data_IF_857707246575
#
_entry.id   IF_857707246575
#
_cell.length_a   1.000
_cell.length_b   1.000
_cell.length_c   1.000
_cell.angle_alpha   90.00
_cell.angle_beta   90.00
_cell.angle_gamma   90.00
#
_symmetry.space_group_name_H-M   'P 1'
#
loop_
_entity.id
_entity.type
_entity.pdbx_description
1 polymer ?
#
# COMPACT_ATOMS: atom_id res chain seq x y z
N UNK A 1 -5.34 5.28 -18.06
CA UNK A 1 -4.89 4.22 -17.36
C UNK A 1 -4.71 4.92 -16.01
N UNK A 2 -5.43 4.91 -14.69
CA UNK A 2 -5.65 5.48 -13.34
C UNK A 2 -4.26 5.16 -13.40
N UNK A 3 -3.30 6.14 -12.77
CA UNK A 3 -1.99 6.05 -11.72
C UNK A 3 -1.76 6.98 -10.73
N UNK A 4 -1.44 6.72 -9.64
CA UNK A 4 -0.69 7.41 -8.29
C UNK A 4 0.06 8.59 -8.67
N UNK A 5 -0.68 9.61 -8.44
CA UNK A 5 -0.28 10.76 -8.94
C UNK A 5 0.34 11.84 -7.63
N UNK A 6 0.54 13.08 -8.12
CA UNK A 6 0.78 14.43 -6.37
C UNK A 6 0.07 14.71 -6.00
N UNK A 7 -1.67 14.65 -6.86
CA UNK A 7 -2.75 15.51 -6.12
C UNK A 7 -3.47 14.88 -5.04
N UNK A 8 -3.38 13.02 -5.30
CA UNK A 8 -3.64 12.14 -4.17
C UNK A 8 -2.78 11.99 -2.60
N UNK A 9 -1.76 12.12 -3.42
CA UNK A 9 -0.89 12.40 -2.12
C UNK A 9 -0.76 13.76 -1.00
N UNK A 10 -1.14 14.79 -1.69
CA UNK A 10 -1.87 16.12 -1.66
C UNK A 10 -3.07 15.55 -0.45
N UNK A 11 -3.84 14.90 -1.18
CA UNK A 11 -5.12 15.00 -0.44
C UNK A 11 -5.26 14.31 0.33
N UNK A 12 -4.23 13.35 0.87
CA UNK A 12 -3.23 12.10 1.87
C UNK A 12 -3.03 13.28 2.93
N UNK A 13 -2.05 14.50 3.36
CA UNK A 13 -2.16 15.38 3.82
C UNK A 13 -2.76 16.45 4.24
N UNK A 14 -3.78 16.66 3.56
CA UNK A 14 -4.45 17.51 3.51
C UNK A 14 -6.05 17.19 4.48
N UNK A 15 -6.40 16.16 4.59
CA UNK A 15 -7.25 15.11 5.45
C UNK A 15 -6.06 14.96 6.61
N UNK A 16 -5.11 14.67 7.08
CA UNK A 16 -4.71 14.57 8.29
C UNK A 16 -4.15 16.19 8.70
N UNK A 17 -3.87 17.52 8.25
CA UNK A 17 -3.91 18.68 8.69
C UNK A 17 -5.38 19.08 8.90
N UNK A 18 -6.51 19.16 7.98
CA UNK A 18 -7.54 18.87 8.46
C UNK A 18 -8.38 18.76 9.78
N UNK A 19 -7.85 17.57 10.00
CA UNK A 19 -8.37 16.52 11.60
C UNK A 19 -7.51 17.00 12.31
N UNK A 20 -6.11 17.66 12.63
CA UNK A 20 -5.78 18.20 13.39
C UNK A 20 -6.26 19.97 13.56
N UNK A 21 -6.55 20.45 12.62
CA UNK A 21 -7.09 21.88 12.98
C UNK A 21 -8.65 21.64 13.45
N UNK A 22 -9.26 20.95 13.49
CA UNK A 22 -10.58 20.55 13.76
C UNK A 22 -11.48 20.76 12.75
N UNK A 23 -11.10 20.77 11.63
CA UNK A 23 -11.88 21.17 10.18
C UNK A 23 -12.50 20.02 9.62
N UNK A 24 -13.28 20.33 8.54
CA UNK A 24 -13.79 19.38 7.79
C UNK A 24 -12.61 19.04 6.68
N UNK A 25 -12.57 17.65 6.81
CA UNK A 25 -11.50 16.95 6.00
C UNK A 25 -12.33 17.02 4.45
N UNK A 26 -11.65 17.86 2.88
CA UNK A 26 -11.88 17.41 1.81
C UNK A 26 -12.28 16.18 1.51
N UNK A 27 -13.77 16.61 0.45
CA UNK A 27 -14.12 15.28 0.04
C UNK A 27 -13.73 14.29 -0.91
N UNK A 28 -13.32 12.88 -0.12
CA UNK A 28 -12.58 12.08 -1.29
C UNK A 28 -13.49 12.01 -2.88
N UNK A 29 -12.26 12.15 -3.83
CA UNK A 29 -12.84 11.72 -5.04
C UNK A 29 -13.19 10.73 -5.43
N UNK A 30 -13.14 9.27 -4.18
CA UNK A 30 -13.72 8.27 -3.65
C UNK A 30 -14.38 7.64 -2.78
N UNK A 31 -15.00 6.55 -3.32
CA UNK A 31 -15.98 6.23 -2.17
C UNK A 31 -15.02 5.39 -1.13
N UNK A 32 -15.26 5.06 0.35
CA UNK A 32 -14.85 4.05 1.26
C UNK A 32 -13.83 4.04 1.65
N UNK A 33 -12.86 5.49 1.90
CA UNK A 33 -11.61 5.94 2.29
C UNK A 33 -11.82 5.38 4.31
N UNK A 34 -10.37 4.68 4.47
CA UNK A 34 -9.94 4.58 5.75
C UNK A 34 -9.53 5.35 6.17
N UNK A 35 -9.17 5.95 6.97
CA UNK A 35 -7.93 7.34 7.37
C UNK A 35 -6.71 6.67 7.75
N UNK A 36 -5.89 7.02 8.39
CA UNK A 36 -4.71 6.88 8.69
C UNK A 36 -4.74 6.77 10.47
N UNK A 37 -5.25 7.59 10.72
CA UNK A 37 -6.35 7.41 12.25
C UNK A 37 -6.86 6.28 12.64
N UNK A 38 -7.33 5.85 11.96
CA UNK A 38 -7.98 4.41 12.39
C UNK A 38 -7.61 3.15 12.27
N UNK A 39 -5.92 3.52 12.12
CA UNK A 39 -5.03 2.14 12.13
C UNK A 39 -5.10 1.38 13.93
N UNK A 40 -5.63 0.50 14.65
CA UNK A 40 -5.71 0.36 15.58
C UNK A 40 -4.20 -0.62 15.75
N UNK A 41 -3.13 -1.05 15.16
CA UNK A 41 -1.99 -1.42 15.35
C UNK A 41 -0.93 -0.69 15.74
N UNK A 42 -1.43 0.51 15.74
CA UNK A 42 -0.15 1.65 15.96
C UNK A 42 -0.98 2.85 16.77
N UNK A 43 -0.50 3.51 17.69
CA UNK A 43 -1.13 4.64 18.06
C UNK A 43 -1.58 5.54 17.13
N UNK A 44 -2.38 6.74 16.95
CA UNK A 44 -3.07 7.64 16.40
C UNK A 44 -1.50 8.57 15.86
N UNK A 45 -1.24 8.84 15.04
CA UNK A 45 -0.36 9.79 14.43
C UNK A 45 -0.31 11.25 15.13
N UNK A 46 0.87 12.02 15.54
CA UNK A 46 0.77 12.76 16.81
C UNK A 46 1.09 14.03 15.70
N UNK A 47 0.27 15.53 15.96
CA UNK A 47 0.55 16.36 15.27
C UNK A 47 2.32 16.74 14.95
N UNK A 48 2.79 16.63 16.00
CA UNK A 48 4.72 16.80 16.34
C UNK A 48 5.22 15.65 15.41
N UNK A 49 4.21 14.80 14.80
CA UNK A 49 5.57 13.89 14.06
C UNK A 49 5.01 14.46 12.66
N UNK A 50 4.28 15.05 12.16
CA UNK A 50 4.35 15.53 10.47
C UNK A 50 5.14 16.24 9.76
N UNK A 51 6.46 16.58 10.49
CA UNK A 51 7.64 17.05 9.91
C UNK A 51 8.20 15.88 9.38
N UNK A 52 8.24 14.66 10.02
CA UNK A 52 8.95 13.91 9.39
C UNK A 52 8.48 12.31 8.53
N UNK A 53 6.96 12.60 8.53
CA UNK A 53 6.05 11.92 7.53
C UNK A 53 6.84 12.10 6.47
N UNK A 54 6.44 10.55 5.30
CA UNK A 54 6.07 10.11 3.99
C UNK A 54 5.21 9.93 3.68
N UNK A 55 4.33 10.09 2.92
CA UNK A 55 2.97 9.35 2.65
C UNK A 55 3.36 8.87 1.38
N UNK A 56 2.71 7.83 1.21
CA UNK A 56 2.95 6.92 -0.80
C UNK A 56 1.79 6.53 -0.83
N UNK A 57 0.86 6.86 -1.97
CA UNK A 57 -0.12 6.60 -2.32
C UNK A 57 0.39 5.40 -3.50
N UNK A 58 -0.22 4.42 -3.38
CA UNK A 58 0.17 3.05 -4.89
C UNK A 58 -1.44 2.75 -4.72
N UNK A 59 -1.43 2.74 -6.53
CA UNK A 59 -2.91 2.52 -7.18
C UNK A 59 -2.63 1.31 -8.15
N UNK A 60 -3.37 -0.16 -7.49
CA UNK A 60 -3.53 -1.17 -7.99
C UNK A 60 -3.75 -1.32 -9.36
N UNK A 61 -3.38 -1.88 -10.47
CA UNK A 61 -3.62 -2.07 -11.63
C UNK A 61 -3.59 -3.12 -12.75
N UNK A 62 -4.33 -3.45 -13.51
CA UNK A 62 -4.19 -4.49 -14.54
C UNK A 62 -3.82 -5.66 -14.11
N UNK A 63 -5.29 -6.16 -12.87
CA UNK A 63 -5.45 -7.58 -12.74
C UNK A 63 -5.94 -7.94 -13.62
N UNK A 64 -4.89 -9.57 -14.12
CA UNK A 64 -4.89 -10.29 -14.82
C UNK A 64 -4.88 -11.81 -13.84
N UNK A 65 -5.17 -12.72 -14.70
CA UNK A 65 -5.03 -14.22 -14.06
C UNK A 65 -3.89 -14.59 -14.17
N UNK A 66 -2.72 -15.23 -13.63
CA UNK A 66 -1.66 -15.86 -14.54
C UNK A 66 -2.04 -17.38 -14.83
N UNK A 67 -1.33 -17.79 -15.83
CA UNK A 67 -1.17 -18.89 -16.42
C UNK A 67 -0.87 -20.36 -15.68
N UNK A 68 0.58 -20.27 -15.00
CA UNK A 68 1.07 -20.73 -13.70
C UNK A 68 1.42 -19.85 -12.81
N UNK A 69 1.98 -20.60 -11.56
CA UNK A 69 2.73 -19.90 -10.36
C UNK A 69 4.08 -19.41 -10.50
N UNK A 70 4.45 -19.48 -12.21
CA UNK A 70 5.61 -18.65 -12.64
C UNK A 70 5.03 -17.52 -13.72
N UNK A 71 4.54 -17.44 -14.16
CA UNK A 71 3.59 -16.56 -14.91
C UNK A 71 3.74 -15.22 -14.49
N UNK A 72 4.51 -14.58 -13.93
CA UNK A 72 4.87 -13.11 -13.61
C UNK A 72 6.03 -12.14 -13.45
N UNK A 73 6.52 -11.47 -13.30
CA UNK A 73 7.49 -10.60 -13.04
C UNK A 73 8.35 -9.80 -11.81
N UNK A 74 9.31 -10.04 -11.91
CA UNK A 74 9.87 -9.90 -10.35
C UNK A 74 10.19 -8.19 -10.16
N UNK A 75 9.46 -7.55 -9.08
CA UNK A 75 9.76 -6.12 -9.33
C UNK A 75 8.71 -5.35 -10.47
N UNK A 76 7.76 -6.06 -11.35
CA UNK A 76 6.89 -5.49 -12.35
C UNK A 76 5.54 -5.67 -11.27
N UNK A 77 5.40 -7.25 -11.15
CA UNK A 77 4.01 -7.95 -10.72
C UNK A 77 4.04 -8.22 -9.21
N UNK A 78 2.34 -7.41 -8.77
CA UNK A 78 2.05 -7.62 -7.73
C UNK A 78 1.55 -9.23 -7.52
N UNK A 79 1.09 -10.10 -6.70
CA UNK A 79 0.77 -11.15 -6.77
C UNK A 79 -0.44 -11.43 -5.34
N UNK A 80 -1.65 -12.15 -5.65
CA UNK A 80 -2.89 -12.59 -5.02
C UNK A 80 -2.81 -13.97 -5.62
N UNK A 81 -2.52 -14.80 -4.28
CA UNK A 81 -2.18 -16.28 -4.60
C UNK A 81 -3.53 -16.59 -3.36
N UNK A 82 -4.39 -17.60 -4.12
CA UNK A 82 -5.22 -18.60 -3.49
C UNK A 82 -5.36 -20.37 -3.80
N UNK A 83 -5.75 -21.00 -2.70
CA UNK A 83 -5.90 -22.30 -2.82
C UNK A 83 -6.50 -22.56 -1.48
N UNK A 84 -6.93 -24.18 -1.84
CA UNK A 84 -7.51 -24.30 -0.68
C UNK A 84 -6.76 -25.49 0.30
N UNK A 85 -6.15 -25.19 1.38
CA UNK A 85 -5.58 -26.38 2.16
C UNK A 85 -5.85 -27.61 2.44
N UNK A 86 -4.78 -28.46 1.55
CA UNK A 86 -5.27 -29.63 1.07
C UNK A 86 -5.30 -30.83 2.71
N UNK A 87 -4.69 -29.85 3.84
CA UNK A 87 -5.03 -30.64 5.02
C UNK A 87 -6.23 -30.39 6.07
N UNK A 88 -6.57 -29.17 5.58
CA UNK A 88 -7.74 -28.95 6.98
C UNK A 88 -8.65 -28.09 5.98
N UNK A 89 -8.79 -28.59 4.21
CA UNK A 89 -10.20 -28.20 3.68
C UNK A 89 -10.21 -26.56 3.68
N UNK A 90 -9.44 -25.81 4.08
CA UNK A 90 -9.48 -24.38 4.03
C UNK A 90 -8.82 -23.57 2.92
N UNK A 91 -9.84 -22.60 2.89
CA UNK A 91 -9.44 -21.65 1.62
C UNK A 91 -8.61 -20.44 2.37
N UNK A 92 -7.00 -20.00 1.39
CA UNK A 92 -6.25 -19.09 2.20
C UNK A 92 -5.81 -18.36 1.10
N UNK A 93 -5.38 -17.19 1.50
CA UNK A 93 -5.03 -16.39 0.70
C UNK A 93 -3.91 -15.32 1.06
N UNK A 94 -3.17 -15.01 0.37
CA UNK A 94 -1.89 -13.96 0.44
C UNK A 94 -1.79 -13.27 -0.53
N UNK A 95 -1.25 -11.82 -0.04
CA UNK A 95 -0.96 -10.76 -1.30
C UNK A 95 0.43 -10.37 -0.97
N UNK A 96 0.92 -10.20 -1.79
CA UNK A 96 2.37 -9.27 -1.79
C UNK A 96 2.27 -8.12 -2.96
N UNK A 97 3.19 -6.98 -2.63
CA UNK A 97 3.11 -5.30 -3.73
C UNK A 97 3.92 -6.17 -4.23
N UNK A 98 4.73 -5.28 -6.18
CA UNK A 98 5.37 -5.29 -6.71
C UNK A 98 6.92 -5.32 -6.17
N UNK A 99 6.85 -4.90 -5.14
CA UNK A 99 8.54 -4.44 -4.86
C UNK A 99 8.61 -5.73 -4.12
N UNK A 100 8.46 -6.16 -3.41
CA UNK A 100 8.80 -7.22 -2.32
C UNK A 100 9.52 -8.06 -2.70
N UNK A 101 9.39 -9.06 -3.68
CA UNK A 101 10.23 -9.74 -3.85
C UNK A 101 11.72 -9.59 -4.62
N UNK A 102 11.65 -8.42 -4.90
CA UNK A 102 12.82 -7.71 -5.86
C UNK A 102 13.62 -7.13 -4.51
N UNK A 103 12.98 -6.92 -3.40
CA UNK A 103 13.80 -5.72 -2.28
C UNK A 103 14.13 -7.37 -1.52
N UNK A 104 13.72 -8.31 -1.11
CA UNK A 104 14.24 -9.33 -0.38
C UNK A 104 15.10 -10.46 -1.38
N UNK A 105 15.09 -10.29 -2.40
CA UNK A 105 16.24 -10.91 -3.23
C UNK A 105 15.71 -12.34 -3.46
N UNK A 106 14.00 -12.49 -3.26
CA UNK A 106 13.97 -13.67 -3.81
C UNK A 106 13.63 -14.47 -5.16
N UNK A 107 13.75 -15.48 -5.78
CA UNK A 107 13.50 -16.09 -6.65
C UNK A 107 12.11 -16.10 -6.98
N UNK A 108 11.50 -16.36 -7.91
CA UNK A 108 9.86 -16.93 -8.22
C UNK A 108 9.15 -17.73 -7.13
N UNK A 109 9.90 -19.10 -7.43
CA UNK A 109 9.64 -19.83 -6.32
C UNK A 109 9.70 -19.86 -4.63
N UNK A 110 10.56 -19.13 -4.04
CA UNK A 110 10.64 -18.65 -2.86
C UNK A 110 9.72 -17.52 -2.67
N UNK A 111 9.51 -16.70 -3.62
CA UNK A 111 8.70 -15.38 -3.03
C UNK A 111 7.15 -16.50 -3.12
N UNK A 112 6.78 -17.25 -4.19
CA UNK A 112 5.63 -18.11 -3.51
C UNK A 112 5.36 -18.55 -2.75
N UNK A 113 6.51 -19.59 -2.08
CA UNK A 113 6.88 -20.12 -1.15
C UNK A 113 6.41 -19.29 0.01
N UNK A 114 6.76 -18.44 0.32
CA UNK A 114 6.97 -17.22 1.03
C UNK A 114 5.63 -16.68 1.27
N UNK A 115 4.62 -16.62 0.07
CA UNK A 115 3.31 -16.20 -0.30
C UNK A 115 2.33 -17.57 0.38
N UNK A 116 2.87 -18.29 0.16
CA UNK A 116 1.73 -19.24 1.01
C UNK A 116 2.02 -19.96 2.54
N UNK A 117 3.26 -19.96 3.05
CA UNK A 117 3.81 -18.90 4.36
C UNK A 117 2.87 -18.17 4.98
N UNK A 118 2.89 -17.14 4.44
CA UNK A 118 2.20 -16.00 4.87
C UNK A 118 0.68 -15.69 4.90
N UNK A 119 0.02 -16.55 4.20
CA UNK A 119 -2.01 -17.18 3.86
C UNK A 119 -1.76 -18.07 4.89
N UNK A 120 -0.85 -18.48 5.88
CA UNK A 120 -0.90 -19.52 6.83
C UNK A 120 -0.79 -20.78 6.53
N UNK A 121 -0.23 -21.17 5.34
CA UNK A 121 0.24 -22.67 5.36
C UNK A 121 1.82 -22.86 5.71
N UNK A 122 1.81 -23.92 6.63
CA UNK A 122 3.01 -24.27 7.30
C UNK A 122 3.29 -25.93 7.54
N UNK A 123 2.72 -26.61 6.09
CA UNK A 123 3.46 -28.29 5.90
C UNK A 123 4.32 -27.82 4.80
N UNK A 124 4.94 -29.02 4.24
CA UNK A 124 5.73 -29.27 3.40
C UNK A 124 5.21 -28.69 2.15
N UNK A 125 5.82 -27.57 1.19
CA UNK A 125 5.23 -27.04 -0.03
C UNK A 125 5.76 -27.76 -1.35
N UNK A 126 4.56 -28.54 -2.12
CA UNK A 126 5.16 -29.46 -3.25
C UNK A 126 5.05 -28.93 -4.48
N UNK A 127 5.63 -29.50 -5.33
CA UNK A 127 5.53 -28.95 -6.72
C UNK A 127 3.61 -28.92 -7.09
N UNK A 128 3.15 -29.89 -7.24
CA UNK A 128 1.66 -30.21 -7.21
C UNK A 128 0.94 -29.36 -6.67
N UNK A 129 1.13 -28.65 -5.32
CA UNK A 129 0.51 -27.67 -4.43
C UNK A 129 0.85 -26.62 -5.46
N UNK A 130 2.12 -26.28 -5.51
CA UNK A 130 2.29 -24.64 -6.48
C UNK A 130 1.51 -24.59 -7.96
N UNK A 131 1.33 -26.49 -8.08
CA UNK A 131 0.40 -26.16 -9.45
C UNK A 131 -1.24 -25.89 -9.22
N UNK A 132 -1.48 -25.69 -8.22
CA UNK A 132 -3.05 -25.23 -7.60
C UNK A 132 -3.27 -23.93 -7.15
N UNK A 133 -2.04 -23.37 -7.23
CA UNK A 133 -2.41 -22.12 -6.61
C UNK A 133 -3.43 -21.32 -8.59
N UNK A 134 -4.30 -21.03 -7.84
CA UNK A 134 -5.01 -19.93 -8.27
C UNK A 134 -3.54 -17.93 -8.22
N UNK A 135 -3.28 -18.00 -9.11
CA UNK A 135 -2.57 -16.42 -8.91
C UNK A 135 -2.99 -15.35 -9.97
N UNK A 136 -3.88 -14.06 -8.93
CA UNK A 136 -3.64 -13.07 -9.44
C UNK A 136 -2.48 -12.09 -9.29
N UNK A 137 -1.75 -11.70 -11.02
CA UNK A 137 -1.16 -10.43 -10.86
C UNK A 137 -1.66 -9.34 -11.07
N UNK A 138 -0.88 -8.21 -10.68
CA UNK A 138 -1.27 -6.63 -10.93
C UNK A 138 0.03 -6.10 -10.58
N UNK A 139 -0.17 -5.15 -11.66
CA UNK A 139 0.91 -4.29 -11.39
C UNK A 139 0.30 -2.63 -10.57
N UNK A 140 1.36 -2.19 -9.69
CA UNK A 140 1.12 -0.55 -9.53
C UNK A 140 2.26 0.19 -9.66
N UNK A 141 1.02 1.67 -9.81
CA UNK A 141 1.59 2.94 -9.87
C UNK A 141 2.15 3.40 -8.22
N UNK A 142 2.93 4.19 -7.70
CA UNK A 142 3.17 4.95 -7.06
C UNK A 142 3.83 6.34 -6.81
N UNK A 143 3.02 6.96 -5.83
CA UNK A 143 3.81 8.58 -5.77
C UNK A 143 3.96 8.71 -4.45
N UNK A 144 5.11 9.34 -4.35
CA UNK A 144 5.79 9.41 -2.17
C UNK A 144 5.83 10.68 -2.01
N UNK A 145 5.48 11.43 -1.36
CA UNK A 145 5.98 12.62 -1.02
C UNK A 145 5.93 13.19 0.59
N UNK A 146 7.47 13.34 0.88
CA UNK A 146 7.64 14.48 2.06
C UNK A 146 6.95 14.97 2.47
N UNK A 147 6.48 15.16 3.59
CA UNK A 147 5.99 16.64 4.53
C UNK A 147 5.96 17.73 4.07
N UNK A 148 7.34 18.09 4.01
CA UNK A 148 8.34 19.06 3.75
C UNK A 148 8.01 20.02 2.17
N UNK A 149 7.72 18.46 1.38
CA UNK A 149 7.54 18.90 -0.27
C UNK A 149 5.84 19.22 -0.01
N UNK A 150 5.27 18.42 0.77
CA UNK A 150 3.73 19.08 0.95
C UNK A 150 3.49 20.69 1.54
N UNK A 151 4.01 20.88 1.93
CA UNK A 151 4.19 22.29 2.64
C UNK A 151 4.87 22.90 1.30
N UNK A 152 6.00 22.82 0.64
CA UNK A 152 6.11 23.66 -0.38
C UNK A 152 5.19 23.76 -1.83
N UNK A 153 5.05 22.58 -1.56
CA UNK A 153 3.78 22.48 -2.54
C UNK A 153 2.33 23.39 -2.54
N UNK A 154 1.98 23.53 -1.41
CA UNK A 154 0.81 24.49 -0.83
C UNK A 154 1.32 25.67 -0.59
N UNK A 155 2.46 25.92 -0.08
CA UNK A 155 2.87 27.47 -0.17
C UNK A 155 2.87 28.12 -1.84
N UNK A 156 3.31 27.21 -3.00
CA UNK A 156 3.76 27.68 -4.17
C UNK A 156 2.26 28.03 -4.71
N UNK A 157 1.27 26.85 -4.43
CA UNK A 157 0.24 26.35 -5.50
C UNK A 157 -1.54 27.19 -4.72
N UNK A 158 -0.91 27.57 -3.42
CA UNK A 158 -2.67 27.37 -2.75
C UNK A 158 -2.15 28.59 -1.76
N UNK A 159 -1.36 29.55 -2.03
CA UNK A 159 -1.13 30.97 -1.24
C UNK A 159 -1.42 31.19 -0.02
N UNK A 160 -1.35 29.84 0.91
CA UNK A 160 -1.70 29.77 2.30
C UNK A 160 -0.86 28.93 3.07
N UNK A 161 -0.06 28.93 4.16
CA UNK A 161 -0.14 28.28 5.05
C UNK A 161 -0.88 27.23 5.99
N UNK A 162 -1.93 26.54 5.69
CA UNK A 162 -1.67 26.01 7.02
C UNK A 162 -1.74 25.74 8.00
N UNK A 163 -1.80 26.35 9.16
CA UNK A 163 -0.97 26.19 10.21
C UNK A 163 -1.68 25.08 11.01
N UNK A 164 -0.64 24.30 11.76
CA UNK A 164 -0.87 23.62 12.42
C UNK A 164 -1.08 24.01 13.95
N UNK A 165 -2.26 22.92 14.90
CA UNK A 165 -2.50 23.62 15.95
C UNK A 165 -1.60 22.29 16.64
N UNK A 166 -0.51 23.03 17.67
CA UNK A 166 0.18 21.69 18.33
C UNK A 166 1.49 21.87 17.42
N UNK A 167 1.96 22.18 16.21
CA UNK A 167 3.75 22.27 15.59
C UNK A 167 3.89 23.44 15.34
N UNK A 168 4.96 23.79 16.58
CA UNK A 168 6.14 24.92 15.77
C UNK A 168 6.40 24.74 14.50
N UNK A 169 6.40 25.81 13.87
CA UNK A 169 7.00 26.49 12.87
C UNK A 169 8.26 25.33 12.80
N UNK A 170 8.64 25.05 11.45
CA UNK A 170 9.89 24.77 11.27
C UNK A 170 10.64 26.20 10.67
N UNK A 171 11.55 26.50 11.07
CA UNK A 171 11.98 27.30 10.98
C UNK A 171 13.40 27.03 9.72
#
# INVERSE_FOLDING_TARGET
>A
MVSANQEMVVYCFDTLVAHYNGEQAPLPAFEDGQHALRDRRFPPVQAKELPYLECTVSILTEYETALNYLDWEIGKHGLIIEFTDPDYNTRRSATYLPEVAAHEGWTKIEAIDSLMRKAGYNNVITESLRKRLRITKYQSTLCTMHYTEYITYVKTSRAQYPPINGVKPIH
#
